data_IF_623659652198
#
_entry.id   IF_623659652198
#
_cell.length_a   1.000
_cell.length_b   1.000
_cell.length_c   1.000
_cell.angle_alpha   90.00
_cell.angle_beta   90.00
_cell.angle_gamma   90.00
#
_symmetry.space_group_name_H-M   'P 1'
#
loop_
_entity.id
_entity.type
_entity.pdbx_description
1 polymer ?
#
# COMPACT_ATOMS: atom_id res chain seq x y z
N UNK A 1 5.31 -3.12 78.46
CA UNK A 1 5.66 -1.83 77.33
C UNK A 1 6.38 -2.19 75.92
N UNK A 2 5.43 -1.77 75.38
CA UNK A 2 5.36 -1.85 73.66
C UNK A 2 6.79 -2.92 72.61
N UNK A 3 5.91 -3.66 72.23
CA UNK A 3 6.91 -3.89 70.98
C UNK A 3 7.32 -2.50 69.83
N UNK A 4 8.44 -2.94 69.40
CA UNK A 4 9.16 -2.73 68.09
C UNK A 4 9.93 -3.96 67.18
N UNK A 5 8.69 -4.13 66.23
CA UNK A 5 9.10 -4.85 65.09
C UNK A 5 8.94 -4.06 63.99
N UNK A 6 10.61 -3.50 63.84
CA UNK A 6 11.12 -2.61 62.70
C UNK A 6 10.88 -3.28 61.21
N UNK A 7 9.91 -3.29 60.80
CA UNK A 7 9.30 -4.05 59.35
C UNK A 7 10.07 -3.12 58.13
N UNK A 8 11.33 -3.21 57.68
CA UNK A 8 11.59 -2.32 57.07
C UNK A 8 10.35 -2.32 55.49
N UNK A 9 9.38 -2.09 55.18
CA UNK A 9 9.00 -2.01 54.06
C UNK A 9 10.05 -1.90 52.58
N UNK A 10 10.36 -2.76 51.82
CA UNK A 10 10.86 -2.78 50.60
C UNK A 10 9.81 -1.97 49.67
N UNK A 11 9.45 -0.63 49.66
CA UNK A 11 8.65 -0.42 48.89
C UNK A 11 9.19 -0.13 47.41
N UNK A 12 9.18 -1.11 46.63
CA UNK A 12 9.33 -1.19 45.34
C UNK A 12 9.07 0.20 44.63
N UNK A 13 9.11 1.00 44.01
CA UNK A 13 8.90 2.07 43.51
C UNK A 13 8.76 1.63 41.98
N UNK A 14 7.67 1.15 41.35
CA UNK A 14 7.09 0.62 39.68
C UNK A 14 7.38 1.97 39.14
N UNK A 15 8.46 2.24 38.73
CA UNK A 15 8.46 3.41 37.40
C UNK A 15 7.80 2.62 35.73
N UNK A 16 6.70 3.19 36.24
CA UNK A 16 5.66 2.56 35.00
C UNK A 16 6.74 3.87 34.04
N UNK A 17 7.13 3.21 32.73
CA UNK A 17 7.50 3.43 31.56
C UNK A 17 5.95 3.85 30.39
N UNK A 18 6.11 4.85 30.05
CA UNK A 18 4.94 5.43 29.16
C UNK A 18 5.22 4.27 27.90
N UNK A 19 3.91 3.24 27.78
CA UNK A 19 4.02 2.96 26.39
C UNK A 19 4.24 4.00 25.25
N UNK A 20 5.15 4.05 24.84
CA UNK A 20 4.91 5.00 23.01
C UNK A 20 4.16 4.15 21.97
N UNK A 21 3.03 4.33 22.19
CA UNK A 21 2.36 4.07 21.03
C UNK A 21 2.84 3.96 19.55
N UNK A 22 3.11 3.25 18.93
CA UNK A 22 4.18 2.97 17.76
C UNK A 22 3.00 3.41 17.09
N UNK A 23 3.28 4.30 16.65
CA UNK A 23 2.12 5.78 15.05
C UNK A 23 2.21 4.50 14.17
N UNK A 24 0.95 4.43 13.25
CA UNK A 24 0.95 3.65 11.86
C UNK A 24 1.80 4.74 10.82
N UNK A 25 2.77 4.66 10.60
CA UNK A 25 3.24 5.60 9.72
C UNK A 25 2.53 5.73 8.58
N UNK A 26 1.87 6.93 7.76
CA UNK A 26 1.07 7.09 6.72
C UNK A 26 1.84 6.14 6.08
N UNK A 27 1.36 4.86 5.56
CA UNK A 27 1.77 4.58 4.48
C UNK A 27 2.57 4.76 3.20
N UNK A 28 1.98 6.45 2.54
CA UNK A 28 2.21 7.26 2.14
C UNK A 28 2.68 8.24 1.92
N UNK A 29 3.48 9.20 1.40
CA UNK A 29 3.88 10.04 1.61
C UNK A 29 2.43 11.58 2.29
N UNK A 30 2.62 12.57 2.66
CA UNK A 30 1.54 13.03 3.05
C UNK A 30 1.02 13.63 1.91
N UNK A 31 1.24 13.95 1.06
CA UNK A 31 0.51 14.94 -0.44
C UNK A 31 -0.52 14.04 -0.83
N UNK A 32 0.24 12.44 -0.92
CA UNK A 32 -0.82 11.64 -1.55
C UNK A 32 -2.08 10.58 -0.81
N UNK A 33 -2.06 11.22 0.69
CA UNK A 33 -3.12 10.51 1.86
C UNK A 33 -4.43 11.13 1.36
N UNK A 34 -4.56 11.93 1.46
CA UNK A 34 -5.91 12.52 1.07
C UNK A 34 -6.62 11.74 -0.20
N UNK A 35 -6.04 11.33 -1.51
CA UNK A 35 -6.59 11.08 -2.36
C UNK A 35 -6.66 9.43 -2.33
N UNK A 36 -5.90 8.87 -1.38
CA UNK A 36 -5.55 7.73 -0.94
C UNK A 36 -7.24 7.36 -0.51
N UNK A 37 -7.25 8.09 0.45
CA UNK A 37 -8.11 7.99 1.15
C UNK A 37 -9.65 7.79 0.36
N UNK A 38 -9.94 8.83 -0.15
CA UNK A 38 -11.13 9.21 -1.01
C UNK A 38 -11.32 8.46 -2.28
N UNK A 39 -10.30 8.07 -3.02
CA UNK A 39 -9.90 7.49 -4.54
C UNK A 39 -9.49 6.19 -4.21
N UNK A 40 -8.26 6.15 -4.14
CA UNK A 40 -7.63 4.69 -4.25
C UNK A 40 -8.19 3.63 -3.64
N UNK A 41 -8.48 4.16 -2.06
CA UNK A 41 -9.44 3.27 -1.15
C UNK A 41 -10.30 2.60 -2.00
N UNK A 42 -11.25 3.31 -2.48
CA UNK A 42 -12.29 2.55 -3.34
C UNK A 42 -12.44 2.00 -4.39
N UNK A 43 -11.10 1.82 -4.92
CA UNK A 43 -11.41 0.94 -6.34
C UNK A 43 -10.82 -0.04 -6.15
N UNK A 44 -12.07 -0.44 -7.20
CA UNK A 44 -12.49 -2.17 -6.94
C UNK A 44 -11.92 -2.91 -8.25
N UNK A 45 -11.43 -4.16 -7.69
CA UNK A 45 -11.40 -5.21 -9.18
C UNK A 45 -12.56 -5.54 -9.71
N UNK A 46 -12.98 -6.36 -10.85
CA UNK A 46 -13.43 -6.21 -11.57
C UNK A 46 -14.93 -7.17 -10.88
N UNK A 47 -14.35 -7.83 -10.07
CA UNK A 47 -15.12 -9.24 -9.32
C UNK A 47 -16.23 -7.84 -8.18
N UNK A 48 -15.82 -6.69 -7.78
CA UNK A 48 -16.26 -6.15 -6.99
C UNK A 48 -15.54 -5.97 -5.58
N UNK A 49 -14.81 -6.73 -4.83
CA UNK A 49 -13.68 -6.83 -4.16
C UNK A 49 -12.79 -5.46 -4.19
N UNK A 50 -12.52 -4.58 -3.03
CA UNK A 50 -11.44 -3.21 -3.00
C UNK A 50 -10.13 -4.43 -3.72
N UNK A 51 -9.62 -3.37 -4.30
CA UNK A 51 -8.11 -3.65 -4.96
C UNK A 51 -7.34 -3.74 -4.04
N UNK A 52 -7.29 -2.78 -3.16
CA UNK A 52 -6.21 -2.11 -2.22
C UNK A 52 -6.50 -2.28 -0.95
N UNK A 53 -5.72 -2.84 0.11
CA UNK A 53 -5.79 -2.33 1.28
C UNK A 53 -5.16 -1.14 1.49
N UNK A 54 -5.38 0.12 2.24
CA UNK A 54 -4.36 1.70 1.99
C UNK A 54 -2.65 1.28 1.89
N UNK A 55 -2.08 0.48 1.69
CA UNK A 55 -0.76 0.63 1.66
C UNK A 55 0.06 -0.23 0.08
N UNK A 56 -1.18 -0.91 -0.43
CA UNK A 56 -0.57 -1.95 -1.62
C UNK A 56 -0.72 -0.71 -3.11
N UNK A 57 -1.59 0.31 -3.12
CA UNK A 57 -1.53 1.39 -4.35
C UNK A 57 -0.31 2.01 -4.16
N UNK A 58 0.61 2.06 -5.19
CA UNK A 58 1.32 3.66 -5.28
C UNK A 58 1.69 4.14 -6.57
N UNK A 59 1.67 5.40 -6.43
CA UNK A 59 2.20 5.87 -7.88
C UNK A 59 3.30 5.56 -8.47
N UNK A 60 3.68 4.79 -10.00
CA UNK A 60 4.35 4.86 -10.65
C UNK A 60 4.49 5.53 -11.46
N UNK A 61 5.63 4.92 -12.64
CA UNK A 61 6.37 4.90 -13.71
C UNK A 61 5.64 4.05 -14.70
N UNK A 62 4.99 4.36 -15.91
CA UNK A 62 3.78 3.64 -16.84
C UNK A 62 4.26 3.62 -18.20
N UNK A 63 4.97 2.75 -18.80
CA UNK A 63 4.81 2.87 -20.47
C UNK A 63 4.21 1.72 -21.29
N UNK A 64 3.87 2.46 -22.06
CA UNK A 64 3.24 1.24 -23.27
C UNK A 64 3.91 0.53 -24.05
N UNK A 65 4.43 -0.92 -24.27
CA UNK A 65 5.29 -1.22 -24.95
C UNK A 65 4.20 -2.17 -26.30
N UNK A 66 4.54 -0.89 -26.90
CA UNK A 66 4.39 -1.51 -28.70
C UNK A 66 4.70 -2.57 -29.35
N UNK A 67 5.60 -3.55 -28.85
CA UNK A 67 6.04 -4.60 -29.59
C UNK A 67 4.62 -5.58 -28.48
N UNK A 68 4.60 -5.58 -27.38
CA UNK A 68 3.76 -6.80 -26.62
C UNK A 68 2.36 -6.01 -26.97
N UNK A 69 2.08 -5.06 -26.88
CA UNK A 69 0.54 -4.22 -26.93
C UNK A 69 0.12 -4.40 -25.57
N UNK A 70 0.89 -4.08 -24.80
CA UNK A 70 1.14 -4.29 -22.82
C UNK A 70 1.06 -2.94 -22.16
N UNK A 71 1.18 -2.58 -21.25
CA UNK A 71 1.31 -1.52 -20.39
C UNK A 71 2.32 -2.36 -19.67
N UNK A 72 3.52 -1.56 -19.31
CA UNK A 72 4.47 -1.91 -17.97
C UNK A 72 4.45 -1.10 -16.99
N UNK A 73 4.51 -1.07 -15.87
CA UNK A 73 4.76 -0.07 -14.98
C UNK A 73 6.31 -0.81 -13.45
N UNK A 74 6.54 0.50 -13.40
CA UNK A 74 8.01 0.31 -12.51
C UNK A 74 7.32 -0.61 -11.10
N UNK A 75 8.03 -1.55 -10.64
CA UNK A 75 7.30 -2.19 -9.43
C UNK A 75 8.51 -1.12 -8.36
N UNK A 76 7.77 -0.61 -6.69
CA UNK A 76 8.64 0.81 -5.95
C UNK A 76 9.82 -0.20 -5.70
N UNK A 77 9.41 -1.98 -5.13
CA UNK A 77 10.08 -2.93 -4.21
C UNK A 77 11.73 -3.09 -4.67
N UNK A 78 11.61 -3.83 -5.82
CA UNK A 78 12.46 -3.81 -6.88
C UNK A 78 13.13 -3.73 -7.72
N UNK A 79 12.25 -2.42 -8.40
CA UNK A 79 12.54 -1.27 -9.52
C UNK A 79 12.57 -2.25 -10.88
N UNK A 80 11.59 -3.46 -10.91
CA UNK A 80 11.78 -4.09 -12.02
C UNK A 80 10.42 -3.55 -12.70
N UNK A 81 10.83 -3.42 -13.89
CA UNK A 81 9.52 -3.05 -15.17
C UNK A 81 8.69 -4.88 -15.12
N UNK A 82 7.17 -4.41 -14.84
CA UNK A 82 6.69 -5.77 -14.40
C UNK A 82 5.42 -5.62 -15.83
N UNK A 83 5.03 -6.73 -16.55
CA UNK A 83 3.68 -6.36 -17.54
C UNK A 83 2.40 -6.45 -16.68
N UNK A 84 1.74 -5.73 -17.37
CA UNK A 84 0.64 -5.38 -16.29
C UNK A 84 -0.71 -6.04 -17.53
N UNK A 85 -0.94 -7.45 -17.19
CA UNK A 85 -2.22 -7.51 -17.44
C UNK A 85 -3.32 -6.79 -17.83
N UNK A 86 -3.84 -7.20 -19.34
CA UNK A 86 -4.90 -6.47 -19.99
C UNK A 86 -6.21 -6.56 -19.09
N UNK A 87 -6.31 -7.88 -18.49
CA UNK A 87 -7.74 -7.66 -17.84
C UNK A 87 -7.57 -6.70 -16.75
N UNK A 88 -6.73 -6.22 -16.40
CA UNK A 88 -6.55 -5.11 -14.83
C UNK A 88 -6.78 -3.77 -15.14
N UNK A 89 -6.46 -3.24 -16.45
CA UNK A 89 -6.36 -1.77 -17.20
C UNK A 89 -7.45 -1.68 -18.09
N UNK A 90 -7.27 -2.82 -19.11
CA UNK A 90 -8.35 -3.11 -20.04
C UNK A 90 -9.90 -3.17 -19.42
N UNK A 91 -10.32 -2.08 -19.23
CA UNK A 91 -12.07 -1.87 -17.71
C UNK A 91 -12.74 -1.20 -19.15
N UNK A 92 -13.33 -1.51 -19.83
CA UNK A 92 -14.50 -1.14 -20.69
C UNK A 92 -15.41 -0.26 -19.72
N UNK A 93 -15.54 0.28 -18.47
CA UNK A 93 -16.37 0.77 -17.60
C UNK A 93 -16.37 2.23 -17.71
N UNK A 94 -17.19 2.92 -18.75
CA UNK A 94 -16.89 4.06 -19.38
C UNK A 94 -17.17 5.22 -17.56
N UNK A 95 -17.28 4.75 -16.54
CA UNK A 95 -17.98 5.54 -15.23
C UNK A 95 -17.19 5.36 -14.32
N UNK A 96 -15.78 4.59 -14.53
CA UNK A 96 -14.00 3.92 -14.23
C UNK A 96 -13.57 5.64 -13.96
N UNK A 97 -13.44 6.57 -12.99
CA UNK A 97 -12.36 8.02 -13.12
C UNK A 97 -11.42 7.91 -13.34
N UNK A 98 -10.56 8.37 -14.13
CA UNK A 98 -9.54 9.15 -14.45
C UNK A 98 -8.47 9.40 -13.12
N UNK A 99 -7.03 8.90 -12.99
CA UNK A 99 -5.95 9.50 -12.01
C UNK A 99 -6.27 10.32 -11.64
N UNK A 100 -7.21 11.36 -10.65
CA UNK A 100 -7.65 12.50 -10.58
C UNK A 100 -5.77 13.08 -9.99
N UNK A 101 -4.86 12.69 -10.05
CA UNK A 101 -3.43 13.10 -9.41
C UNK A 101 -2.53 13.10 -11.22
N UNK A 102 -3.12 12.71 -12.17
CA UNK A 102 -2.94 12.48 -13.62
C UNK A 102 -1.55 11.27 -13.49
N UNK A 103 -1.42 10.72 -12.33
CA UNK A 103 -0.39 9.96 -12.24
C UNK A 103 -1.10 8.47 -12.76
N UNK A 104 0.48 7.58 -13.27
CA UNK A 104 -0.22 6.02 -13.11
C UNK A 104 0.38 5.55 -11.92
N UNK A 105 -1.34 4.38 -11.52
CA UNK A 105 -1.07 3.63 -9.96
C UNK A 105 -0.64 2.27 -10.22
N UNK A 106 -0.20 1.69 -9.13
CA UNK A 106 -0.38 -0.06 -9.81
C UNK A 106 -0.25 -0.37 -8.26
N UNK A 107 -1.12 -1.42 -8.28
CA UNK A 107 -1.51 -2.08 -7.07
C UNK A 107 -1.66 -3.64 -7.20
N UNK A 108 -0.03 -3.92 -6.19
CA UNK A 108 0.21 -5.34 -6.40
C UNK A 108 1.07 -5.65 -4.78
N UNK A 109 1.04 -6.99 -4.88
CA UNK A 109 1.66 -7.46 -3.46
C UNK A 109 2.67 -7.72 -3.52
N UNK A 110 3.40 -7.31 -2.37
CA UNK A 110 4.93 -7.36 -2.06
C UNK A 110 5.53 -8.35 -3.07
N UNK A 111 6.45 -8.82 -3.68
CA UNK A 111 7.10 -9.45 -4.74
C UNK A 111 8.11 -10.99 -3.36
N UNK A 112 8.25 -10.06 -1.82
CA UNK A 112 7.88 -11.07 -1.12
C UNK A 112 7.26 -12.59 -0.91
N UNK A 113 6.32 -12.14 -0.96
CA UNK A 113 5.15 -12.68 -0.57
C UNK A 113 4.89 -13.75 -1.94
N UNK A 114 5.47 -12.98 -2.77
CA UNK A 114 4.57 -14.12 -4.41
C UNK A 114 5.42 -15.26 -4.78
N UNK A 115 6.10 -15.76 -4.24
CA UNK A 115 7.28 -17.24 -3.77
C UNK A 115 8.47 -16.86 -5.51
N UNK A 116 8.71 -17.85 -5.78
CA UNK A 116 9.97 -18.10 -6.61
C UNK A 116 9.81 -17.79 -8.60
N UNK A 117 8.59 -17.47 -8.45
CA UNK A 117 7.87 -17.07 -9.90
C UNK A 117 7.72 -15.72 -10.60
N UNK A 118 8.58 -14.54 -10.09
CA UNK A 118 8.20 -13.08 -10.11
C UNK A 118 8.22 -12.68 -11.49
N UNK A 119 7.64 -13.33 -12.42
CA UNK A 119 7.13 -13.04 -13.73
C UNK A 119 6.14 -12.71 -14.16
N UNK A 120 4.88 -13.28 -13.13
CA UNK A 120 4.15 -13.23 -13.22
C UNK A 120 3.15 -12.67 -11.83
N UNK A 121 3.31 -11.36 -11.75
CA UNK A 121 2.98 -10.46 -10.93
C UNK A 121 1.71 -9.99 -10.84
N UNK A 122 1.03 -10.90 -9.74
CA UNK A 122 -0.59 -11.29 -9.74
C UNK A 122 -0.78 -9.15 -9.13
N UNK A 123 -0.96 -8.43 -10.08
CA UNK A 123 -1.38 -7.14 -10.61
C UNK A 123 -3.08 -7.01 -10.12
N UNK A 124 -3.16 -6.95 -8.84
CA UNK A 124 -4.97 -6.06 -8.58
C UNK A 124 -5.08 -5.33 -9.58
N UNK A 125 -4.65 -4.35 -9.74
CA UNK A 125 -5.54 -3.15 -10.10
C UNK A 125 -4.24 -2.17 -10.73
N UNK A 126 -4.15 -1.56 -11.55
CA UNK A 126 -3.69 -0.55 -12.75
C UNK A 126 -4.44 0.41 -13.11
N UNK A 127 -4.07 1.77 -13.12
CA UNK A 127 -4.43 2.71 -13.71
C UNK A 127 -3.87 3.46 -14.84
N UNK A 128 -3.97 3.71 -15.23
CA UNK A 128 -2.98 4.72 -16.88
C UNK A 128 -3.05 6.23 -15.87
N UNK A 129 -2.16 6.83 -15.83
CA UNK A 129 -2.34 8.03 -15.54
C UNK A 129 -2.27 8.87 -17.14
N UNK A 130 -2.81 10.13 -16.81
CA UNK A 130 -2.72 10.69 -18.38
C UNK A 130 -1.88 11.86 -18.42
N UNK A 131 -0.60 11.20 -17.89
CA UNK A 131 0.82 11.74 -18.29
C UNK A 131 1.19 12.85 -18.41
N UNK A 132 0.41 13.92 -17.25
CA UNK A 132 0.87 15.60 -17.28
C UNK A 132 2.04 15.30 -16.81
#
# INVERSE_FOLDING_TARGET
MIRRFISFFLTCIVVSLPAIAAEDKPHHPPQDMKLHAEFYSNWKKADGDSCCNNADCYPTKARFNEQSGLWEALRREDKRWIRIPRAVYDNTDPNRPDSPDGRAHLCAPNPKDMGRDNRDVNVYCFRVGLGI
#
